data_IF_942936008328
#
_entry.id   IF_942936008328
#
_cell.length_a   1.000
_cell.length_b   1.000
_cell.length_c   1.000
_cell.angle_alpha   90.00
_cell.angle_beta   90.00
_cell.angle_gamma   90.00
#
_symmetry.space_group_name_H-M   'P 1'
#
loop_
_entity.id
_entity.type
_entity.pdbx_description
1 polymer ?
#
# COMPACT_ATOMS: atom_id res chain seq x y z
N UNK A 1 7.83 2.92 4.98
CA UNK A 1 7.00 2.37 4.32
C UNK A 1 5.70 1.41 4.94
N UNK A 2 5.67 0.66 5.84
CA UNK A 2 4.50 -0.11 6.69
C UNK A 2 3.62 1.31 7.25
N UNK A 3 4.31 2.99 7.61
CA UNK A 3 2.98 3.53 8.18
C UNK A 3 2.31 4.38 6.86
N UNK A 4 3.21 4.60 5.69
CA UNK A 4 2.37 5.07 4.66
C UNK A 4 1.12 4.09 4.15
N UNK A 5 1.34 2.65 4.10
CA UNK A 5 0.68 1.56 3.70
C UNK A 5 -0.48 1.59 4.74
N UNK A 6 -0.18 1.60 5.80
CA UNK A 6 -1.33 1.45 7.39
C UNK A 6 -1.83 2.74 7.31
N UNK A 7 -1.72 3.90 6.79
CA UNK A 7 -2.37 5.00 6.88
C UNK A 7 -3.04 5.01 5.53
N UNK A 8 -3.10 4.54 4.40
CA UNK A 8 -3.24 4.59 3.29
C UNK A 8 -4.54 3.46 3.61
N UNK A 9 -4.71 2.53 3.93
CA UNK A 9 -5.73 1.78 4.64
C UNK A 9 -6.80 2.42 5.61
N UNK A 10 -6.24 2.74 6.64
CA UNK A 10 -7.19 3.79 7.42
C UNK A 10 -7.82 4.96 6.71
N UNK A 11 -7.10 5.71 5.89
CA UNK A 11 -8.16 6.76 4.75
C UNK A 11 -8.93 6.02 4.16
N UNK A 12 -8.65 4.88 3.42
CA UNK A 12 -9.88 4.45 3.35
C UNK A 12 -10.91 3.60 3.50
N UNK A 13 -10.71 3.35 4.97
CA UNK A 13 -11.52 2.76 5.65
C UNK A 13 -11.36 1.17 5.99
N UNK A 14 -10.40 0.90 5.22
CA UNK A 14 -10.25 -0.65 4.54
C UNK A 14 -9.71 -1.56 5.72
N UNK A 15 -10.22 -2.48 6.60
CA UNK A 15 -9.52 -3.91 7.67
C UNK A 15 -8.33 -4.17 6.83
N UNK A 16 -7.63 -4.93 7.50
CA UNK A 16 -6.58 -5.60 6.99
C UNK A 16 -7.14 -7.17 6.39
N UNK A 17 -8.51 -7.77 6.83
CA UNK A 17 -9.20 -8.82 6.64
C UNK A 17 -9.86 -8.16 4.68
N UNK A 18 -10.51 -7.23 4.72
CA UNK A 18 -10.80 -6.77 3.22
C UNK A 18 -9.79 -6.26 2.47
N UNK A 19 -8.55 -6.01 2.48
CA UNK A 19 -6.71 -5.60 2.11
C UNK A 19 -6.77 -7.26 1.66
N UNK A 20 -6.97 -8.44 2.79
CA UNK A 20 -6.50 -9.48 2.10
C UNK A 20 -6.96 -10.44 1.41
N UNK A 21 -8.36 -10.19 0.99
CA UNK A 21 -9.56 -10.61 0.10
C UNK A 21 -9.11 -9.68 -1.16
N UNK A 22 -8.98 -8.29 -1.24
CA UNK A 22 -7.92 -7.71 -2.60
C UNK A 22 -7.39 -8.53 -3.03
N UNK A 23 -5.89 -9.26 -2.47
CA UNK A 23 -4.38 -9.78 -2.14
C UNK A 23 -4.35 -10.83 -2.72
N UNK A 24 -5.56 -11.62 -2.33
CA UNK A 24 -4.98 -13.47 -2.31
C UNK A 24 -3.88 -13.26 -1.27
N UNK A 25 -3.74 -12.87 -0.44
CA UNK A 25 -3.37 -13.07 0.81
C UNK A 25 -3.35 -13.61 1.76
N UNK A 26 -2.83 -13.81 3.37
CA UNK A 26 -3.61 -14.19 4.49
C UNK A 26 -3.27 -12.62 5.39
N UNK A 27 -4.90 -12.48 6.16
CA UNK A 27 -4.88 -11.36 7.06
C UNK A 27 -3.65 -11.37 7.89
N UNK A 28 -3.03 -12.24 8.38
CA UNK A 28 -1.46 -12.25 8.67
C UNK A 28 -0.47 -11.54 8.18
N UNK A 29 -0.01 -11.81 6.83
CA UNK A 29 0.31 -10.86 5.91
C UNK A 29 0.00 -9.48 5.97
N UNK A 30 -1.01 -8.97 5.85
CA UNK A 30 -1.20 -7.49 5.75
C UNK A 30 -1.01 -7.15 7.28
N UNK A 31 -1.52 -7.83 8.32
CA UNK A 31 -0.70 -7.09 9.47
C UNK A 31 0.63 -6.92 9.85
N UNK A 32 1.34 -7.87 9.45
CA UNK A 32 2.71 -7.90 9.70
C UNK A 32 3.84 -6.68 8.75
N UNK A 33 2.74 -6.50 7.59
CA UNK A 33 2.92 -5.13 6.53
C UNK A 33 2.61 -3.96 6.94
N UNK A 34 1.07 -4.01 7.99
CA UNK A 34 1.32 -2.55 8.66
C UNK A 34 2.19 -2.37 9.49
N UNK A 35 2.33 -3.43 10.57
CA UNK A 35 3.44 -2.99 11.54
C UNK A 35 4.97 -3.00 11.17
N UNK A 36 5.58 -3.11 9.56
CA UNK A 36 6.66 -2.85 8.88
C UNK A 36 7.36 -3.67 9.71
N UNK A 37 6.86 -5.36 10.06
CA UNK A 37 7.46 -6.64 10.56
C UNK A 37 7.65 -6.85 9.07
N UNK A 38 7.13 -7.36 7.93
CA UNK A 38 7.35 -7.93 6.58
C UNK A 38 7.44 -6.96 5.56
N UNK A 39 7.41 -7.08 4.29
CA UNK A 39 7.63 -6.58 2.60
C UNK A 39 6.68 -7.02 2.02
N UNK A 40 5.49 -6.39 1.58
CA UNK A 40 4.58 -7.17 0.38
C UNK A 40 5.77 -7.35 -0.84
N UNK A 41 5.00 -8.12 -1.43
CA UNK A 41 5.89 -8.54 -2.49
C UNK A 41 4.98 -6.90 -3.67
N UNK A 42 5.58 -7.00 -4.82
CA UNK A 42 5.67 -6.06 -5.77
C UNK A 42 4.11 -5.91 -6.69
N UNK A 43 3.72 -7.27 -6.50
CA UNK A 43 2.64 -7.87 -6.72
C UNK A 43 1.24 -6.79 -6.02
N UNK A 44 1.65 -7.42 -5.03
CA UNK A 44 0.36 -6.50 -3.68
C UNK A 44 0.46 -5.19 -3.51
N UNK A 45 2.04 -4.69 -4.13
CA UNK A 45 1.99 -2.89 -3.93
C UNK A 45 1.09 -2.35 -5.07
N UNK A 46 1.22 -3.17 -6.33
CA UNK A 46 0.17 -2.29 -7.57
C UNK A 46 -1.07 -2.94 -7.37
N UNK A 47 -1.45 -3.30 -6.93
CA UNK A 47 -2.56 -3.98 -6.54
C UNK A 47 -3.68 -3.03 -5.51
N UNK A 48 -2.64 -2.42 -4.53
CA UNK A 48 -3.16 -1.41 -3.60
C UNK A 48 -3.30 -0.51 -3.94
N UNK A 49 -1.92 0.20 -4.77
CA UNK A 49 -2.16 1.48 -5.53
C UNK A 49 -2.94 1.09 -6.76
N UNK A 50 -3.72 0.49 -7.23
CA UNK A 50 -4.64 0.32 -8.39
C UNK A 50 -5.97 0.43 -7.59
N UNK A 51 -6.22 -0.32 -6.98
CA UNK A 51 -7.56 -0.39 -6.06
C UNK A 51 -7.85 0.90 -4.77
N UNK A 52 -6.95 1.46 -4.60
CA UNK A 52 -6.86 2.65 -3.49
C UNK A 52 -6.54 4.30 -4.45
N UNK A 53 -6.21 3.93 -5.38
CA UNK A 53 -6.18 5.26 -6.67
C UNK A 53 -4.47 6.12 -6.64
N UNK A 54 -3.30 5.07 -6.24
CA UNK A 54 -2.39 6.05 -5.20
C UNK A 54 -1.11 5.61 -6.45
N UNK A 55 -0.15 6.52 -6.28
CA UNK A 55 1.11 6.36 -7.01
C UNK A 55 1.94 4.73 -5.73
N UNK A 56 2.27 4.05 -6.91
CA UNK A 56 2.95 2.78 -6.14
C UNK A 56 4.39 3.35 -6.04
N UNK A 57 5.12 4.27 -6.04
CA UNK A 57 6.32 5.15 -6.17
C UNK A 57 6.02 5.52 -4.98
N UNK A 58 5.11 6.32 -4.47
CA UNK A 58 5.01 7.38 -2.96
C UNK A 58 4.45 6.17 -2.24
N UNK A 59 3.73 4.58 -2.65
CA UNK A 59 3.63 3.63 -1.81
C UNK A 59 5.16 2.87 -1.30
N UNK A 60 5.89 2.96 -2.06
CA UNK A 60 7.06 2.47 -1.90
C UNK A 60 8.13 3.07 -0.85
N UNK A 61 8.22 4.43 -1.62
CA UNK A 61 9.54 5.16 -1.50
C UNK A 61 9.20 6.40 -0.54
N UNK A 62 7.85 7.01 -0.27
CA UNK A 62 7.41 7.91 -0.27
C UNK A 62 7.05 9.55 -0.47
N UNK A 63 8.11 9.48 -1.71
CA UNK A 63 8.31 10.37 -2.96
C UNK A 63 7.03 10.20 -3.76
N UNK A 64 6.01 11.29 -3.77
CA UNK A 64 5.41 11.18 -5.10
C UNK A 64 6.39 11.77 -5.98
N UNK A 65 5.87 11.10 -7.13
CA UNK A 65 6.20 11.28 -8.56
C UNK A 65 6.27 13.26 -8.45
N UNK A 66 7.66 13.90 -8.54
CA UNK A 66 7.39 15.04 -8.41
C UNK A 66 6.70 15.16 -10.70
N UNK A 67 5.48 15.40 -10.65
CA UNK A 67 5.15 15.76 -12.19
C UNK A 67 6.46 16.48 -12.35
N UNK A 68 7.29 16.40 -13.41
CA UNK A 68 8.09 17.40 -13.97
C UNK A 68 7.47 18.76 -14.36
N UNK A 69 7.41 19.38 -13.93
CA UNK A 69 6.93 20.60 -14.56
C UNK A 69 8.29 21.50 -15.38
N UNK A 70 7.67 20.94 -16.47
CA UNK A 70 8.35 21.18 -17.68
C UNK A 70 7.99 22.71 -17.97
N UNK A 71 9.00 23.97 -17.47
CA UNK A 71 8.06 25.25 -17.66
C UNK A 71 9.03 25.74 -19.03
#
# INVERSE_FOLDING_TARGET
MAARLDRALQKANVSSAKAAGWLDVSEHDVQFWRRGITVPPLAAFNRIAKVLDLDVHWLCTGQAQHAATVN
#
